data_IF_522193615855
#
_entry.id   IF_522193615855
#
_cell.length_a   1.000
_cell.length_b   1.000
_cell.length_c   1.000
_cell.angle_alpha   90.00
_cell.angle_beta   90.00
_cell.angle_gamma   90.00
#
_symmetry.space_group_name_H-M   'P 1'
#
loop_
_entity.id
_entity.type
_entity.pdbx_description
1 polymer ?
#
# COMPACT_ATOMS: atom_id res chain seq x y z
N UNK A 1 -7.34 7.28 -38.90
CA UNK A 1 -7.75 6.74 -38.07
C UNK A 1 -6.32 6.53 -37.10
N UNK A 2 -5.93 6.85 -35.70
CA UNK A 2 -4.48 6.61 -35.48
C UNK A 2 -5.13 5.14 -34.67
N UNK A 3 -4.00 4.46 -35.13
CA UNK A 3 -3.73 2.81 -34.49
C UNK A 3 -3.79 2.74 -32.59
N UNK A 4 -4.59 2.58 -32.42
CA UNK A 4 -4.21 1.69 -31.11
C UNK A 4 -3.05 0.34 -31.02
N UNK A 5 -1.84 1.56 -30.10
CA UNK A 5 -1.03 0.37 -29.90
C UNK A 5 -1.49 -0.29 -28.98
N UNK A 6 -1.38 -2.32 -29.26
CA UNK A 6 -1.58 -2.70 -27.80
C UNK A 6 -0.46 -2.26 -26.88
N UNK A 7 -1.49 -2.24 -25.69
CA UNK A 7 -0.17 -2.13 -24.43
C UNK A 7 0.11 -3.42 -24.12
N UNK A 8 1.15 -3.11 -24.11
CA UNK A 8 2.32 -5.14 -23.08
C UNK A 8 1.57 -5.09 -22.37
N UNK A 9 0.85 -6.86 -22.29
CA UNK A 9 0.28 -7.07 -21.40
C UNK A 9 0.33 -6.97 -20.23
N UNK A 10 -0.36 -6.62 -19.24
CA UNK A 10 -0.05 -6.78 -17.67
C UNK A 10 0.45 -7.61 -17.02
N UNK A 11 1.58 -7.71 -16.90
CA UNK A 11 2.16 -8.83 -15.31
C UNK A 11 0.94 -9.82 -14.34
N UNK A 12 1.03 -10.74 -14.39
CA UNK A 12 -0.40 -11.51 -13.22
C UNK A 12 -0.96 -10.74 -12.49
N UNK A 13 -2.09 -10.96 -12.83
CA UNK A 13 -3.16 -9.85 -11.58
C UNK A 13 -3.07 -10.66 -10.10
N UNK A 14 -2.88 -11.95 -10.52
CA UNK A 14 -3.13 -12.48 -9.27
C UNK A 14 -1.39 -13.49 -8.77
N UNK A 15 -0.46 -13.13 -7.77
CA UNK A 15 0.26 -13.77 -7.60
C UNK A 15 0.28 -15.55 -7.62
N UNK A 16 0.67 -16.15 -8.65
CA UNK A 16 0.95 -17.82 -8.35
C UNK A 16 1.09 -18.12 -6.56
N UNK A 17 2.35 -17.82 -6.14
CA UNK A 17 2.63 -18.29 -5.27
C UNK A 17 2.05 -17.80 -3.58
N UNK A 18 1.40 -16.33 -3.91
CA UNK A 18 0.48 -15.69 -2.85
C UNK A 18 -0.82 -15.36 -3.32
N UNK A 19 -1.90 -16.13 -3.37
CA UNK A 19 -3.20 -15.57 -4.44
C UNK A 19 -3.89 -14.02 -3.36
N UNK A 20 -3.29 -13.95 -2.25
CA UNK A 20 -4.11 -12.80 -1.73
C UNK A 20 -3.29 -11.62 -2.09
N UNK A 21 -2.11 -11.69 -2.93
CA UNK A 21 -1.56 -10.54 -3.58
C UNK A 21 -2.40 -10.29 -4.93
N UNK A 22 -2.57 -9.39 -5.40
CA UNK A 22 -3.09 -8.93 -6.36
C UNK A 22 -2.53 -7.79 -7.12
N UNK A 23 -2.99 -7.29 -8.16
CA UNK A 23 -2.39 -5.89 -9.14
C UNK A 23 -3.40 -5.73 -10.24
N UNK A 24 -3.37 -4.72 -10.43
CA UNK A 24 -4.13 -4.13 -11.80
C UNK A 24 -3.97 -2.43 -12.13
N UNK A 25 -4.35 -2.80 -13.63
CA UNK A 25 -3.99 -1.16 -14.03
C UNK A 25 -5.49 -0.39 -14.14
N UNK A 26 -5.47 0.76 -13.64
CA UNK A 26 -6.74 0.99 -14.12
C UNK A 26 -6.41 2.93 -14.19
N UNK A 27 -7.09 3.73 -15.40
CA UNK A 27 -6.39 5.01 -15.96
C UNK A 27 -4.86 5.20 -15.82
N UNK A 28 -4.62 4.52 -15.55
CA UNK A 28 -2.99 4.92 -15.77
C UNK A 28 -2.49 4.72 -14.19
N UNK A 29 -3.25 4.18 -13.11
CA UNK A 29 -2.92 4.00 -11.63
C UNK A 29 -2.67 2.71 -11.55
N UNK A 30 -1.54 2.38 -10.72
CA UNK A 30 -1.35 0.70 -10.74
C UNK A 30 -1.57 0.45 -9.17
N UNK A 31 -2.93 -0.39 -9.31
CA UNK A 31 -3.35 -0.66 -7.86
C UNK A 31 -2.85 -2.21 -7.63
N UNK A 32 -1.86 -2.69 -5.77
CA UNK A 32 -1.39 -3.67 -5.60
C UNK A 32 -2.28 -4.20 -4.20
N UNK A 33 -2.70 -5.30 -4.06
CA UNK A 33 -2.88 -5.82 -2.56
C UNK A 33 -1.78 -6.36 -2.53
N UNK A 34 -1.61 -6.38 -0.60
CA UNK A 34 -0.44 -6.87 -0.21
C UNK A 34 -1.36 -7.81 1.11
N UNK A 35 -0.50 -9.09 1.25
CA UNK A 35 -0.92 -9.55 2.48
C UNK A 35 0.06 -9.37 4.05
N UNK A 36 -0.50 -8.76 4.29
CA UNK A 36 0.27 -7.88 5.19
C UNK A 36 -1.16 -7.56 6.32
N UNK A 37 -1.49 -8.99 7.22
CA UNK A 37 -1.87 -8.91 8.41
C UNK A 37 -1.50 -8.39 9.68
N UNK A 38 -2.45 -7.30 10.48
CA UNK A 38 -1.92 -6.70 11.70
C UNK A 38 -1.12 -7.78 12.71
N UNK A 39 -1.46 -7.58 13.94
CA UNK A 39 -0.73 -8.25 14.87
C UNK A 39 1.14 -8.32 14.83
N UNK A 40 1.95 -7.36 14.49
CA UNK A 40 3.23 -7.32 14.55
C UNK A 40 3.22 -8.36 12.84
N UNK A 41 2.38 -8.18 12.23
CA UNK A 41 2.52 -9.13 11.16
C UNK A 41 3.40 -10.72 11.24
N UNK A 42 2.71 -11.24 12.59
CA UNK A 42 3.40 -12.53 13.18
C UNK A 42 4.59 -12.60 13.55
N UNK A 43 5.74 -11.64 13.55
CA UNK A 43 7.00 -11.66 14.05
C UNK A 43 7.42 -11.49 15.61
N UNK A 44 8.09 -12.58 16.15
CA UNK A 44 8.62 -12.08 17.51
C UNK A 44 7.47 -13.53 18.05
N UNK A 45 6.86 -13.82 17.96
CA UNK A 45 5.84 -14.93 18.54
C UNK A 45 6.09 -16.56 18.55
N UNK A 46 6.31 -17.17 17.61
CA UNK A 46 6.78 -18.53 17.69
C UNK A 46 8.02 -18.85 16.55
N UNK A 47 9.08 -19.28 16.15
CA UNK A 47 10.04 -19.54 15.02
C UNK A 47 8.93 -19.87 14.00
N UNK A 48 8.04 -20.96 13.86
CA UNK A 48 6.88 -20.83 12.85
C UNK A 48 6.33 -19.72 12.18
N UNK A 49 5.91 -18.78 13.53
CA UNK A 49 5.74 -17.35 12.64
C UNK A 49 6.20 -16.94 12.25
N UNK A 50 7.77 -16.86 13.03
CA UNK A 50 8.59 -16.21 12.27
C UNK A 50 9.32 -16.72 10.93
N UNK A 51 9.54 -17.84 10.66
CA UNK A 51 9.13 -18.47 9.10
C UNK A 51 8.26 -17.90 8.58
N UNK A 52 6.77 -18.09 8.56
CA UNK A 52 5.96 -17.54 7.91
C UNK A 52 6.02 -16.02 7.43
N UNK A 53 6.61 -15.28 8.60
CA UNK A 53 6.92 -13.94 8.27
C UNK A 53 7.42 -13.26 7.57
N UNK A 54 8.94 -13.97 7.32
CA UNK A 54 10.22 -14.12 6.34
C UNK A 54 9.33 -14.54 5.16
N UNK A 55 9.26 -15.94 5.01
CA UNK A 55 8.41 -15.93 3.46
C UNK A 55 7.31 -14.93 2.79
N UNK A 56 6.45 -14.49 3.99
CA UNK A 56 5.32 -13.63 3.44
C UNK A 56 6.24 -12.68 2.82
N UNK A 57 7.03 -11.95 3.75
CA UNK A 57 7.69 -10.52 3.53
C UNK A 57 8.86 -10.68 2.12
N UNK A 58 9.04 -11.93 1.73
CA UNK A 58 10.23 -12.10 0.76
C UNK A 58 8.90 -11.65 -0.50
N UNK A 59 8.15 -12.36 -0.19
CA UNK A 59 6.82 -12.32 -1.53
C UNK A 59 6.28 -10.70 -1.96
N UNK A 60 6.22 -10.12 -0.61
CA UNK A 60 5.83 -8.40 -0.58
C UNK A 60 6.54 -7.51 -1.44
N UNK A 61 8.47 -7.79 -0.44
CA UNK A 61 8.72 -7.27 -1.46
C UNK A 61 9.10 -7.10 -3.07
N UNK A 62 9.12 -8.53 -3.31
CA UNK A 62 9.08 -9.03 -4.92
C UNK A 62 8.09 -8.65 -5.60
N UNK A 63 6.41 -8.50 -5.19
CA UNK A 63 5.35 -7.88 -5.61
C UNK A 63 5.50 -6.23 -5.62
N UNK A 64 6.10 -5.81 -4.67
CA UNK A 64 5.99 -4.29 -4.09
C UNK A 64 7.29 -3.76 -5.52
N UNK A 65 8.19 -4.22 -5.64
CA UNK A 65 9.01 -4.08 -6.75
C UNK A 65 8.69 -4.18 -8.02
N UNK A 66 7.83 -5.06 -8.32
CA UNK A 66 7.23 -5.11 -9.92
C UNK A 66 6.38 -4.08 -9.81
N UNK A 67 5.77 -3.63 -8.98
CA UNK A 67 4.49 -2.70 -8.74
C UNK A 67 5.41 -1.21 -8.99
N UNK A 68 6.18 -1.04 -8.41
CA UNK A 68 7.26 0.10 -8.53
C UNK A 68 7.60 0.12 -10.01
N UNK A 69 8.16 -0.61 -10.87
CA UNK A 69 8.55 -0.66 -11.83
C UNK A 69 7.44 -0.37 -13.03
N UNK A 70 6.18 -1.04 -12.68
CA UNK A 70 5.24 -0.47 -13.56
C UNK A 70 4.86 1.34 -13.29
N UNK A 71 4.43 1.37 -11.92
CA UNK A 71 4.22 2.92 -11.37
C UNK A 71 5.60 3.66 -11.86
N UNK A 72 6.35 2.97 -12.25
CA UNK A 72 7.45 3.80 -12.85
C UNK A 72 7.43 4.49 -14.52
N UNK A 73 6.53 3.44 -15.33
CA UNK A 73 6.52 3.96 -16.64
C UNK A 73 5.76 5.12 -16.77
N UNK A 74 6.17 6.10 -17.72
CA UNK A 74 5.42 7.23 -18.50
C UNK A 74 4.30 7.38 -18.22
N UNK A 75 3.61 6.53 -18.59
CA UNK A 75 1.88 6.18 -18.51
C UNK A 75 1.12 6.05 -17.41
N UNK A 76 2.26 5.62 -16.21
CA UNK A 76 1.64 5.25 -15.32
C UNK A 76 1.61 6.58 -14.17
N UNK A 77 0.51 7.18 -13.45
CA UNK A 77 0.23 7.97 -12.62
C UNK A 77 -0.03 8.12 -11.75
N UNK A 78 0.33 6.58 -10.93
CA UNK A 78 -0.30 6.96 -9.44
C UNK A 78 0.51 5.29 -9.03
N UNK A 79 0.65 4.97 -7.85
CA UNK A 79 0.41 4.05 -7.31
C UNK A 79 -0.34 3.73 -5.82
N UNK A 80 -1.22 2.80 -5.53
CA UNK A 80 -1.83 2.40 -4.96
C UNK A 80 -1.85 1.39 -3.95
N UNK A 81 -1.64 1.17 -2.54
CA UNK A 81 -0.93 -0.01 -1.69
C UNK A 81 -2.35 -0.17 -1.13
N UNK A 82 -2.60 -1.56 -0.93
CA UNK A 82 -3.40 -1.82 -0.43
C UNK A 82 -3.49 -2.69 1.11
N UNK A 83 -3.98 -3.00 1.76
CA UNK A 83 -3.09 -3.78 2.71
C UNK A 83 -4.38 -3.77 4.01
N UNK A 84 -4.05 -4.50 4.89
CA UNK A 84 -4.90 -4.94 6.15
C UNK A 84 -4.30 -4.06 7.07
N UNK A 85 -3.16 -4.58 7.32
CA UNK A 85 -2.12 -3.66 8.59
C UNK A 85 -2.13 -2.12 8.52
N UNK A 86 -1.69 -1.45 10.09
CA UNK A 86 -0.85 -0.36 10.05
C UNK A 86 0.61 -0.61 10.05
N UNK A 87 1.15 0.14 8.36
CA UNK A 87 2.38 0.51 8.63
C UNK A 87 3.02 0.49 9.50
N UNK A 88 2.27 1.58 10.68
CA UNK A 88 3.32 2.33 11.67
C UNK A 88 3.86 3.22 11.09
N UNK A 89 3.51 4.09 10.39
CA UNK A 89 4.41 5.50 10.08
C UNK A 89 4.92 6.31 10.92
N UNK A 90 4.36 6.03 12.34
CA UNK A 90 5.13 6.75 13.24
C UNK A 90 6.12 6.45 14.17
N UNK A 91 6.77 5.48 13.76
CA UNK A 91 7.97 4.71 14.13
C UNK A 91 7.29 4.14 15.66
N UNK A 92 6.40 4.32 16.04
CA UNK A 92 6.33 3.79 17.49
C UNK A 92 7.25 2.65 18.34
N UNK A 93 7.70 2.86 19.71
CA UNK A 93 8.15 1.86 19.69
C UNK A 93 7.71 0.30 20.52
N UNK A 94 8.18 -0.66 19.83
CA UNK A 94 7.24 -1.84 20.25
C UNK A 94 7.95 -2.04 22.03
N UNK A 95 6.11 -2.73 22.56
CA UNK A 95 6.21 -3.40 23.75
C UNK A 95 7.76 -4.32 23.99
N UNK A 96 8.48 -4.40 25.15
CA UNK A 96 9.03 -5.59 25.36
C UNK A 96 9.91 -6.17 24.36
N UNK A 97 11.13 -4.85 23.78
CA UNK A 97 12.74 -5.18 22.62
C UNK A 97 11.78 -6.01 21.44
N UNK A 98 10.34 -6.19 21.49
CA UNK A 98 9.57 -7.08 20.27
C UNK A 98 10.54 -6.25 18.53
N UNK A 99 10.67 -7.07 17.81
CA UNK A 99 10.99 -6.75 16.77
C UNK A 99 10.11 -6.10 16.34
N UNK A 100 9.86 -5.20 14.96
CA UNK A 100 8.76 -4.00 14.28
C UNK A 100 8.97 -4.91 12.86
N UNK A 101 7.90 -5.91 12.74
CA UNK A 101 7.71 -6.38 11.61
C UNK A 101 6.58 -5.74 10.23
N UNK A 102 6.83 -4.18 10.48
CA UNK A 102 6.56 -3.75 9.29
C UNK A 102 7.43 -2.84 8.99
N UNK A 103 9.01 -2.48 9.93
CA UNK A 103 10.29 -1.68 9.09
C UNK A 103 10.51 -1.86 8.12
N UNK A 104 10.86 -2.92 7.74
CA UNK A 104 11.43 -3.15 6.16
C UNK A 104 10.21 -2.76 5.05
N UNK A 105 9.14 -2.95 5.52
CA UNK A 105 7.73 -2.21 4.66
C UNK A 105 7.66 -0.94 4.76
N UNK A 106 7.97 0.02 5.36
CA UNK A 106 7.69 0.81 6.10
C UNK A 106 8.92 2.04 5.00
N UNK A 107 10.01 0.75 5.41
CA UNK A 107 11.64 1.79 4.79
C UNK A 107 10.83 1.44 3.05
N UNK A 108 10.34 0.60 2.78
CA UNK A 108 10.46 0.45 1.43
C UNK A 108 9.29 0.94 0.61
N UNK A 109 8.58 1.44 1.42
CA UNK A 109 7.08 2.59 1.03
C UNK A 109 7.73 3.98 0.60
N UNK A 110 8.32 4.31 1.76
CA UNK A 110 8.92 5.76 1.42
C UNK A 110 10.19 5.65 0.64
N UNK A 111 10.71 5.22 0.15
CA UNK A 111 11.71 4.72 -0.78
C UNK A 111 11.59 4.74 -2.15
N UNK A 112 10.41 3.85 -2.50
CA UNK A 112 9.72 3.78 -3.70
C UNK A 112 9.14 5.50 -3.68
N UNK A 113 8.09 6.14 -2.98
CA UNK A 113 7.38 7.57 -3.20
C UNK A 113 8.44 8.40 -3.43
N UNK A 114 9.89 8.53 -2.15
CA UNK A 114 11.01 9.39 -2.98
C UNK A 114 11.74 8.92 -4.96
N UNK A 115 11.69 7.68 -4.67
CA UNK A 115 11.97 7.21 -6.17
C UNK A 115 10.89 7.38 -7.58
N UNK A 116 9.87 7.13 -7.22
CA UNK A 116 8.95 7.45 -8.57
C UNK A 116 8.59 9.44 -8.32
N UNK A 117 8.47 9.92 -7.59
CA UNK A 117 8.24 11.82 -7.73
C UNK A 117 6.55 11.97 -8.19
N UNK A 118 5.66 10.34 -8.01
CA UNK A 118 4.27 10.42 -8.03
C UNK A 118 3.61 9.98 -7.31
N UNK A 119 2.29 10.43 -7.11
CA UNK A 119 1.39 10.41 -5.32
C UNK A 119 1.58 8.14 -5.66
N UNK A 120 2.09 8.37 -4.57
CA UNK A 120 1.98 7.03 -3.72
C UNK A 120 0.76 6.72 -2.52
N UNK A 121 -0.01 5.87 -2.94
CA UNK A 121 -1.35 5.96 -1.45
C UNK A 121 -1.27 4.66 -0.70
N UNK A 122 -0.93 4.74 0.37
CA UNK A 122 -1.62 3.24 1.52
C UNK A 122 -2.58 3.31 2.18
N UNK A 123 -3.59 2.34 1.44
CA UNK A 123 -4.88 2.29 2.06
C UNK A 123 -4.82 1.17 3.11
N UNK A 124 -5.22 1.37 4.57
CA UNK A 124 -5.63 0.06 5.18
C UNK A 124 -6.66 0.31 6.43
N UNK A 125 -6.82 -0.61 7.08
CA UNK A 125 -7.79 -0.46 8.04
C UNK A 125 -7.45 -0.78 9.57
N UNK A 126 -6.27 -1.46 10.38
CA UNK A 126 -6.25 -1.71 11.33
C UNK A 126 -6.66 -1.05 12.77
N UNK A 127 -6.43 0.44 12.90
CA UNK A 127 -6.73 1.28 14.13
C UNK A 127 -7.99 1.91 13.99
N UNK A 128 -8.82 1.18 13.14
CA UNK A 128 -10.33 1.65 12.90
C UNK A 128 -10.35 3.24 13.15
N UNK A 129 -9.75 4.22 12.64
CA UNK A 129 -9.34 5.33 12.47
C UNK A 129 -9.44 5.47 11.76
N UNK A 130 -9.96 6.84 11.13
CA UNK A 130 -9.58 7.57 9.74
C UNK A 130 -8.80 8.25 10.17
N UNK A 131 -8.08 8.46 8.60
CA UNK A 131 -6.45 9.13 8.60
C UNK A 131 -6.89 9.43 7.46
N UNK A 132 -6.69 10.68 6.83
CA UNK A 132 -5.99 11.27 5.58
C UNK A 132 -5.16 11.78 5.93
N UNK A 133 -3.71 11.89 5.67
CA UNK A 133 -2.70 12.74 6.00
C UNK A 133 -1.23 12.10 4.93
N UNK A 134 -0.52 13.05 5.39
CA UNK A 134 1.56 12.96 4.59
C UNK A 134 1.94 12.23 5.86
N UNK A 135 1.84 11.03 6.16
CA UNK A 135 2.50 10.24 7.44
C UNK A 135 3.85 10.83 7.17
N UNK A 136 5.19 10.64 6.41
CA UNK A 136 6.27 10.87 6.42
C UNK A 136 6.81 12.18 6.03
N UNK A 137 7.54 12.69 6.78
CA UNK A 137 8.02 14.00 6.35
C UNK A 137 9.36 14.37 4.98
N UNK A 138 9.56 15.54 4.46
CA UNK A 138 10.24 15.28 3.04
C UNK A 138 9.49 14.43 1.70
N UNK A 139 8.31 13.81 2.06
CA UNK A 139 7.75 12.69 1.34
C UNK A 139 6.61 12.97 0.81
N UNK A 140 6.24 14.41 0.16
CA UNK A 140 4.77 15.01 0.03
C UNK A 140 3.84 14.06 -0.68
N UNK A 141 4.03 13.22 -1.41
CA UNK A 141 3.71 12.53 -2.67
C UNK A 141 3.62 10.97 -1.98
N UNK A 142 3.16 10.62 -0.39
CA UNK A 142 3.23 9.41 0.27
C UNK A 142 2.12 9.85 1.11
N UNK A 143 0.89 9.46 0.46
CA UNK A 143 -0.32 9.57 1.62
C UNK A 143 -0.91 8.54 2.10
N UNK A 144 -1.16 8.53 3.12
CA UNK A 144 -2.16 7.16 4.08
C UNK A 144 -3.71 7.45 4.27
N UNK A 145 -4.34 7.14 3.66
CA UNK A 145 -5.86 6.46 3.97
C UNK A 145 -5.97 5.26 4.72
N UNK A 146 -6.13 5.47 5.61
CA UNK A 146 -6.88 4.57 7.09
C UNK A 146 -8.62 4.80 6.99
N UNK A 147 -9.08 3.63 6.78
CA UNK A 147 -10.80 3.41 6.92
C UNK A 147 -10.97 3.27 8.63
N UNK A 148 -12.27 3.92 8.19
CA UNK A 148 -12.95 3.71 9.72
C UNK A 148 -13.55 2.14 9.81
N UNK A 149 -13.36 1.65 10.93
CA UNK A 149 -13.67 0.56 11.62
C UNK A 149 -14.68 0.40 13.22
N UNK A 150 -15.02 -1.01 13.32
CA UNK A 150 -16.07 -0.88 14.47
C UNK A 150 -15.41 0.15 15.86
N UNK A 151 -16.30 1.08 16.28
CA UNK A 151 -17.59 1.17 16.03
C UNK A 151 -18.33 1.61 15.24
N UNK A 152 -17.55 2.73 14.67
CA UNK A 152 -17.95 3.66 13.23
C UNK A 152 -18.02 3.15 11.88
N UNK A 153 -18.80 2.56 11.27
CA UNK A 153 -18.64 1.78 10.20
C UNK A 153 -18.73 2.78 9.12
N UNK A 154 -18.18 2.77 7.82
CA UNK A 154 -18.80 3.91 6.68
C UNK A 154 -17.55 3.29 5.65
N UNK A 155 -17.49 4.44 4.88
CA UNK A 155 -17.10 4.22 3.19
C UNK A 155 -16.07 5.51 2.87
N UNK A 156 -15.34 5.45 1.91
CA UNK A 156 -14.32 6.10 1.26
C UNK A 156 -14.39 6.22 -0.31
N UNK A 157 -15.06 7.42 -0.63
CA UNK A 157 -14.49 7.82 -2.05
C UNK A 157 -13.76 8.40 -2.27
N UNK A 158 -12.59 7.76 -3.01
CA UNK A 158 -11.15 7.90 -3.33
C UNK A 158 -11.14 8.50 -4.42
N UNK A 159 -11.05 10.12 -5.25
CA UNK A 159 -10.96 10.69 -6.42
C UNK A 159 -9.30 10.97 -6.37
N UNK A 160 -8.40 11.23 -7.12
CA UNK A 160 -7.42 11.84 -7.78
C UNK A 160 -7.92 12.25 -8.91
N UNK A 161 -6.62 13.48 -9.28
CA UNK A 161 -6.62 13.70 -10.54
C UNK A 161 -5.19 13.18 -11.40
N UNK A 162 -5.35 12.69 -12.10
CA UNK A 162 -4.47 12.14 -12.89
C UNK A 162 -3.66 12.77 -13.82
N UNK A 163 -2.14 12.86 -13.65
CA UNK A 163 -1.36 13.57 -14.17
C UNK A 163 -0.89 15.22 -13.83
N UNK A 164 -1.73 15.39 -12.57
CA UNK A 164 -1.55 16.58 -11.44
C UNK A 164 -1.31 16.00 -10.27
N UNK A 165 0.17 16.00 -10.22
CA UNK A 165 0.73 16.35 -8.89
C UNK A 165 -0.56 17.35 -7.82
N UNK A 166 -1.38 16.12 -6.96
CA UNK A 166 -2.29 17.43 -6.63
C UNK A 166 -2.58 16.51 -5.41
N UNK A 167 -3.25 17.00 -4.18
CA UNK A 167 -3.99 15.91 -3.07
C UNK A 167 -5.39 14.82 -3.59
N UNK A 168 -5.09 13.13 -3.12
CA UNK A 168 -6.53 13.01 -2.88
C UNK A 168 -7.65 13.39 -2.68
N UNK A 169 -8.55 13.62 -3.32
CA UNK A 169 -10.16 13.75 -2.89
C UNK A 169 -10.76 12.64 -2.32
N UNK A 170 -10.98 13.23 -0.47
CA UNK A 170 -12.13 11.71 0.10
C UNK A 170 -12.84 12.17 0.28
N UNK A 171 -14.27 11.51 -0.27
CA UNK A 171 -15.70 11.74 0.26
C UNK A 171 -15.54 10.66 1.06
N UNK A 172 -16.17 10.89 2.70
CA UNK A 172 -16.18 10.31 3.50
C UNK A 172 -17.17 10.19 4.21
N UNK A 173 -18.15 9.30 4.21
CA UNK A 173 -19.37 8.78 4.89
C UNK A 173 -19.94 7.69 5.89
N UNK A 174 -20.10 8.42 6.75
CA UNK A 174 -19.77 7.67 8.27
C UNK A 174 -21.71 6.78 8.28
N UNK A 175 -21.94 5.39 8.75
CA UNK A 175 -23.01 5.18 8.92
C UNK A 175 -23.04 4.81 10.77
N UNK A 176 -24.47 5.38 11.02
CA UNK A 176 -24.30 5.17 12.73
C UNK A 176 -24.70 3.58 13.39
#
# INVERSE_FOLDING_TARGET
MPQMRAAAPLPARQSPARPEHVRWVWDGAVFIGLNVPGSNNNLGRTAQMDDEFASRMFAVSAWLREAEQLAAKPQARALVVMMQANPDFEGRPHPDDMPDGYAGLRKSLVEIARRLGKPVIVAHGDSHRYKHDRPVEGVPNLTRIEVDGWPWMGWLRVSFKVGEAGPVRIERTLHP
#
